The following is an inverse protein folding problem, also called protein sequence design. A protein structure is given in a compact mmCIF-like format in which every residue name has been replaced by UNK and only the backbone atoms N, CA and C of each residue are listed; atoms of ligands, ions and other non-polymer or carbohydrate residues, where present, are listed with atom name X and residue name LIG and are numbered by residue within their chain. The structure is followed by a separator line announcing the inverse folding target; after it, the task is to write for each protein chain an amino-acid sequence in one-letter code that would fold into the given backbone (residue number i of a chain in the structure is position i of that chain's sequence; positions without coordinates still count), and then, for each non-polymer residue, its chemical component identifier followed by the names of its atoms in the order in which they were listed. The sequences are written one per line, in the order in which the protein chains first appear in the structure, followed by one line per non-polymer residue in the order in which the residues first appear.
data_IF_300256133890
#
_entry.id   IF_300256133890
#
_cell.length_a   1.000
_cell.length_b   1.000
_cell.length_c   1.000
_cell.angle_alpha   90.00
_cell.angle_beta   90.00
_cell.angle_gamma   90.00
#
_symmetry.space_group_name_H-M   'P 1'
#
loop_
_entity.id
_entity.type
_entity.pdbx_description
1 polymer ?
2 non-polymer ?
3 non-polymer ?
4 water ?
#
# COMPACT_ATOMS: atom_id res chain seq x y z
N UNK A 1 -9.87 -0.66 -11.14
CA UNK A 1 -9.11 0.06 -10.07
C UNK A 1 -8.21 1.04 -10.81
N UNK A 2 -7.74 2.11 -10.11
CA UNK A 2 -6.70 2.96 -10.63
C UNK A 2 -5.45 2.16 -11.00
N UNK A 3 -4.79 2.56 -12.11
CA UNK A 3 -3.64 1.78 -12.56
C UNK A 3 -2.48 1.79 -11.51
N UNK A 4 -2.37 2.85 -10.69
CA UNK A 4 -1.28 2.89 -9.73
C UNK A 4 -1.43 1.83 -8.63
N UNK A 5 -2.63 1.28 -8.45
CA UNK A 5 -2.77 0.16 -7.56
C UNK A 5 -1.89 -1.02 -7.95
N UNK A 6 -1.59 -1.11 -9.27
CA UNK A 6 -0.82 -2.20 -9.78
C UNK A 6 0.67 -1.97 -9.72
N UNK A 7 1.13 -0.84 -9.21
CA UNK A 7 2.56 -0.66 -8.99
C UNK A 7 3.00 -1.63 -7.91
N UNK A 8 4.28 -2.07 -7.99
CA UNK A 8 4.80 -3.01 -7.00
C UNK A 8 4.99 -2.33 -5.65
N UNK A 9 4.79 -3.07 -4.59
CA UNK A 9 5.02 -2.49 -3.24
C UNK A 9 6.46 -2.08 -3.06
N UNK A 10 6.65 -0.91 -2.45
CA UNK A 10 7.96 -0.29 -2.40
C UNK A 10 8.27 0.22 -1.00
N UNK A 11 8.88 -0.62 -0.14
CA UNK A 11 9.28 -0.15 1.19
C UNK A 11 10.28 0.96 1.16
N UNK A 12 11.08 1.03 0.12
CA UNK A 12 12.12 1.92 0.01
C UNK A 12 13.37 1.50 0.92
N UNK A 13 14.37 2.30 0.95
CA UNK A 13 15.65 1.97 1.61
C UNK A 13 15.77 2.57 3.01
N UNK A 14 14.91 3.57 3.27
CA UNK A 14 15.01 4.13 4.54
C UNK A 14 14.48 3.13 5.63
N UNK A 15 14.70 3.39 6.90
CA UNK A 15 14.38 2.44 7.95
C UNK A 15 13.62 3.00 9.08
N UNK A 16 12.71 3.90 8.76
CA UNK A 16 11.79 4.39 9.73
C UNK A 16 10.74 3.32 9.86
N UNK A 17 9.88 3.45 10.76
CA UNK A 17 8.94 2.17 10.74
C UNK A 17 7.58 2.50 10.57
N UNK A 18 7.10 2.92 9.38
CA UNK A 18 5.75 3.42 9.18
C UNK A 18 4.87 2.20 8.82
N UNK A 19 3.81 2.03 9.55
CA UNK A 19 2.81 1.02 9.18
C UNK A 19 2.11 1.49 7.92
N UNK A 20 1.90 0.62 6.91
CA UNK A 20 1.18 1.04 5.72
C UNK A 20 0.51 -0.17 5.09
N UNK A 21 -0.22 0.10 4.01
CA UNK A 21 -0.95 -0.92 3.28
C UNK A 21 -0.71 -0.71 1.81
N UNK A 22 -0.78 -1.82 1.04
CA UNK A 22 -0.63 -1.80 -0.41
C UNK A 22 -1.60 -2.80 -1.03
N UNK A 23 -1.92 -2.60 -2.30
CA UNK A 23 -2.75 -3.54 -3.07
C UNK A 23 -1.89 -4.52 -3.83
N UNK A 24 -2.30 -5.80 -3.81
CA UNK A 24 -1.62 -6.83 -4.63
C UNK A 24 -2.58 -7.34 -5.72
N UNK A 25 -2.05 -7.29 -6.96
CA UNK A 25 -2.77 -7.90 -8.07
C UNK A 25 -2.91 -9.38 -7.97
N UNK A 26 -2.02 -10.05 -7.24
CA UNK A 26 -2.14 -11.52 -7.07
C UNK A 26 -3.39 -11.94 -6.28
N UNK A 27 -3.82 -11.14 -5.30
CA UNK A 27 -5.00 -11.44 -4.45
C UNK A 27 -6.19 -10.64 -4.70
N UNK A 28 -6.05 -9.42 -5.37
CA UNK A 28 -7.13 -8.43 -5.36
C UNK A 28 -7.48 -8.03 -4.00
N UNK A 29 -6.45 -7.98 -3.09
CA UNK A 29 -6.60 -7.58 -1.74
C UNK A 29 -5.52 -6.58 -1.35
N UNK A 30 -5.82 -5.82 -0.30
CA UNK A 30 -4.79 -5.03 0.37
C UNK A 30 -4.13 -5.82 1.45
N UNK A 31 -2.81 -5.49 1.68
CA UNK A 31 -1.97 -6.16 2.65
C UNK A 31 -1.14 -5.11 3.39
N UNK A 32 -0.67 -5.47 4.58
CA UNK A 32 0.25 -4.62 5.32
C UNK A 32 1.65 -4.65 4.76
N UNK A 33 2.37 -3.53 4.91
CA UNK A 33 3.81 -3.53 4.77
C UNK A 33 4.37 -2.45 5.66
N UNK A 34 5.70 -2.52 5.84
CA UNK A 34 6.39 -1.49 6.58
C UNK A 34 7.07 -0.54 5.59
N UNK A 35 6.62 0.68 5.51
CA UNK A 35 7.25 1.68 4.67
C UNK A 35 8.41 2.29 5.44
N UNK A 36 9.57 2.36 4.76
CA UNK A 36 10.77 2.92 5.45
C UNK A 36 10.77 4.45 5.54
N UNK A 37 9.87 5.12 4.85
CA UNK A 37 9.71 6.56 5.03
C UNK A 37 10.20 7.40 3.89
N UNK A 38 10.91 6.85 2.91
CA UNK A 38 11.38 7.60 1.75
C UNK A 38 11.29 6.75 0.47
N UNK A 39 11.18 7.48 -0.62
CA UNK A 39 11.34 6.86 -2.00
C UNK A 39 10.24 5.87 -2.34
N UNK A 40 9.10 5.98 -1.73
CA UNK A 40 8.03 5.09 -2.05
C UNK A 40 7.30 5.39 -3.36
N UNK A 41 6.28 4.67 -3.66
CA UNK A 41 5.44 4.96 -4.82
C UNK A 41 4.00 5.09 -4.33
N UNK A 42 3.08 5.25 -5.30
CA UNK A 42 1.67 5.60 -4.96
C UNK A 42 0.87 4.43 -4.47
N UNK A 43 1.35 3.19 -4.58
CA UNK A 43 0.62 2.06 -4.02
C UNK A 43 0.98 1.91 -2.52
N UNK A 44 0.49 2.90 -1.76
CA UNK A 44 0.84 2.98 -0.37
C UNK A 44 -0.26 3.81 0.30
N UNK A 45 -0.79 3.28 1.40
CA UNK A 45 -1.93 3.87 2.08
C UNK A 45 -1.71 3.81 3.57
N UNK A 46 -2.20 4.81 4.30
CA UNK A 46 -2.02 4.84 5.76
C UNK A 46 -3.02 3.97 6.47
N UNK A 47 -4.14 3.61 5.84
CA UNK A 47 -5.11 2.77 6.47
C UNK A 47 -5.58 1.68 5.50
N UNK A 48 -6.03 0.58 6.08
CA UNK A 48 -6.59 -0.54 5.30
C UNK A 48 -7.81 -0.06 4.55
N UNK A 49 -8.69 0.70 5.18
CA UNK A 49 -9.89 1.10 4.44
C UNK A 49 -9.58 2.07 3.34
N UNK A 50 -8.54 2.92 3.44
CA UNK A 50 -8.23 3.79 2.32
C UNK A 50 -7.70 2.98 1.15
N UNK A 51 -6.83 1.99 1.47
CA UNK A 51 -6.36 1.09 0.39
C UNK A 51 -7.54 0.44 -0.32
N UNK A 52 -8.53 -0.02 0.50
CA UNK A 52 -9.67 -0.70 -0.08
C UNK A 52 -10.55 0.26 -0.90
N UNK A 53 -10.82 1.44 -0.37
CA UNK A 53 -11.66 2.38 -1.12
C UNK A 53 -11.02 2.83 -2.38
N UNK A 54 -9.68 2.78 -2.45
CA UNK A 54 -8.97 3.18 -3.66
C UNK A 54 -8.89 2.01 -4.66
N UNK A 55 -8.54 0.81 -4.16
CA UNK A 55 -8.09 -0.24 -5.04
C UNK A 55 -8.96 -1.53 -5.07
N UNK A 56 -9.81 -1.72 -4.08
CA UNK A 56 -10.55 -2.96 -3.91
C UNK A 56 -12.04 -2.80 -4.17
N UNK A 57 -12.65 -1.80 -3.67
CA UNK A 57 -14.10 -1.57 -3.76
C UNK A 57 -14.18 -1.31 -2.23
X LIG B 1 14.75 3.04 -5.28
X LIG B 1 14.91 2.76 -3.81
X LIG B 1 16.21 2.04 -3.35
X LIG B 1 14.13 4.16 -5.99
X LIG B 1 13.76 1.86 -3.23
X LIG C 1 -8.71 -6.46 1.11
X LIG D 1 -13.95 3.80 4.17
#
# INVERSE_FOLDING_TARGET
RPSFCNLPVKPGPCKAFFSAFYYSQKTNKCHSFTYGGCKGNANRFSTLEKCRRTCVG
PGO C1 C2 C3 O1 O2
CL CL
CL CL
#
